data_IF_729316122936
#
_entry.id   IF_729316122936
#
_cell.length_a   1.000
_cell.length_b   1.000
_cell.length_c   1.000
_cell.angle_alpha   90.00
_cell.angle_beta   90.00
_cell.angle_gamma   90.00
#
_symmetry.space_group_name_H-M   'P 1'
#
loop_
_entity.id
_entity.type
_entity.pdbx_description
1 polymer ?
#
# COMPACT_ATOMS: atom_id res chain seq x y z
N UNK A 1 7.31 10.85 -14.92
CA UNK A 1 8.12 10.85 -13.79
C UNK A 1 7.17 10.16 -12.48
N UNK A 2 5.43 10.83 -12.83
CA UNK A 2 4.44 10.24 -11.55
C UNK A 2 4.70 8.62 -12.05
N UNK A 3 4.18 8.43 -12.78
CA UNK A 3 4.22 6.61 -12.73
C UNK A 3 5.13 5.51 -12.33
N UNK A 4 6.58 6.16 -12.64
CA UNK A 4 7.45 5.84 -12.14
C UNK A 4 7.71 5.61 -10.47
N UNK A 5 7.34 6.65 -10.31
CA UNK A 5 7.35 7.26 -8.54
C UNK A 5 6.29 6.74 -7.85
N UNK A 6 5.22 6.32 -8.69
CA UNK A 6 4.36 5.66 -7.52
C UNK A 6 4.15 3.97 -8.25
N UNK A 7 4.62 3.42 -8.41
CA UNK A 7 4.75 2.10 -9.12
C UNK A 7 4.76 1.51 -7.68
N UNK A 8 3.98 0.29 -7.82
CA UNK A 8 3.73 -0.38 -6.16
C UNK A 8 4.76 -1.63 -6.15
N UNK A 9 5.03 -2.14 -7.36
CA UNK A 9 5.97 -3.21 -7.37
C UNK A 9 7.01 -3.13 -8.53
N UNK A 10 8.36 -3.68 -8.44
CA UNK A 10 9.62 -3.39 -9.30
C UNK A 10 9.31 -3.93 -11.12
N UNK A 11 8.16 -4.57 -10.94
CA UNK A 11 7.60 -4.58 -12.50
C UNK A 11 7.04 -3.61 -13.39
N UNK A 12 6.20 -3.08 -12.66
CA UNK A 12 5.54 -1.90 -12.96
C UNK A 12 6.76 -0.33 -13.07
N UNK A 13 7.49 -0.42 -12.55
CA UNK A 13 8.46 0.45 -11.83
C UNK A 13 9.50 0.16 -13.12
N UNK A 14 10.40 -1.25 -13.81
CA UNK A 14 10.74 -1.30 -14.79
C UNK A 14 10.25 -1.35 -16.16
N UNK A 15 8.84 -1.36 -16.29
CA UNK A 15 8.01 -1.23 -17.53
C UNK A 15 8.16 0.36 -17.59
N UNK A 16 7.85 0.76 -16.85
CA UNK A 16 7.51 2.58 -17.11
C UNK A 16 9.47 3.32 -17.46
N UNK A 17 10.39 3.05 -16.49
CA UNK A 17 11.51 2.86 -16.79
C UNK A 17 12.28 2.56 -18.42
N UNK A 18 11.81 1.35 -18.91
CA UNK A 18 12.20 1.33 -20.49
C UNK A 18 11.04 2.27 -21.19
N UNK A 19 9.90 1.90 -20.68
CA UNK A 19 9.39 3.30 -21.34
C UNK A 19 9.91 4.94 -21.85
N UNK A 20 10.45 5.15 -20.75
CA UNK A 20 11.29 6.11 -20.35
C UNK A 20 12.36 6.30 -21.09
N UNK A 21 13.35 5.37 -20.81
CA UNK A 21 14.42 4.90 -21.89
C UNK A 21 14.16 5.29 -23.41
N UNK A 22 13.48 4.44 -24.13
CA UNK A 22 12.69 4.50 -24.97
C UNK A 22 12.67 5.82 -25.77
N UNK A 23 11.74 6.31 -24.67
CA UNK A 23 11.60 8.07 -25.43
C UNK A 23 12.19 9.24 -25.03
N UNK A 24 13.67 8.84 -23.78
CA UNK A 24 14.58 10.07 -23.77
C UNK A 24 15.23 9.38 -22.62
N UNK A 25 16.69 9.17 -23.47
CA UNK A 25 17.87 8.71 -22.53
C UNK A 25 18.16 9.95 -21.91
N UNK A 26 18.53 10.75 -22.06
CA UNK A 26 18.68 12.47 -21.11
C UNK A 26 17.61 12.37 -20.21
N UNK A 27 16.91 11.91 -20.37
CA UNK A 27 15.65 12.12 -19.10
C UNK A 27 15.62 11.02 -18.31
N UNK A 28 15.94 9.66 -18.91
CA UNK A 28 16.20 8.24 -18.26
C UNK A 28 17.65 8.81 -17.13
N UNK A 29 18.65 9.25 -17.61
CA UNK A 29 19.88 9.58 -17.12
C UNK A 29 19.88 10.49 -15.90
N UNK A 30 19.22 11.10 -16.33
CA UNK A 30 18.90 12.07 -14.91
C UNK A 30 17.83 11.85 -13.59
N UNK A 31 17.14 10.96 -13.75
CA UNK A 31 16.61 10.24 -13.15
C UNK A 31 16.99 9.75 -12.38
N UNK A 32 17.82 8.71 -13.01
CA UNK A 32 18.81 7.38 -11.82
C UNK A 32 20.07 8.00 -11.29
N UNK A 33 20.47 9.24 -12.13
CA UNK A 33 21.38 10.18 -11.31
C UNK A 33 21.15 10.91 -9.99
N UNK A 34 19.18 11.35 -9.98
CA UNK A 34 18.71 12.12 -9.42
C UNK A 34 18.80 11.13 -8.28
N UNK A 35 18.76 9.78 -8.07
CA UNK A 35 18.61 8.49 -7.40
C UNK A 35 17.46 7.67 -6.78
N UNK A 36 16.82 7.09 -7.18
CA UNK A 36 15.55 6.04 -7.04
C UNK A 36 15.43 6.13 -5.89
N UNK A 37 16.03 5.84 -4.74
CA UNK A 37 15.97 5.77 -3.78
C UNK A 37 15.09 7.03 -3.13
N UNK A 38 15.50 8.31 -3.67
CA UNK A 38 14.80 9.38 -3.11
C UNK A 38 13.39 9.94 -3.35
N UNK A 39 13.02 9.06 -4.45
CA UNK A 39 11.49 9.52 -5.26
C UNK A 39 10.53 8.27 -5.85
N UNK A 40 11.46 7.06 -5.52
CA UNK A 40 10.80 5.87 -6.09
C UNK A 40 10.18 5.74 -5.21
N UNK A 41 8.92 4.89 -4.60
CA UNK A 41 8.30 4.43 -3.63
C UNK A 41 8.85 2.99 -3.68
N UNK A 42 9.41 1.79 -4.80
CA UNK A 42 9.55 0.56 -4.39
C UNK A 42 11.07 0.54 -3.95
N UNK A 43 11.89 1.34 -4.23
CA UNK A 43 13.37 1.81 -3.65
C UNK A 43 13.52 2.76 -2.77
N UNK A 44 12.39 3.25 -2.03
CA UNK A 44 12.12 4.11 -0.31
C UNK A 44 12.96 2.75 -0.07
N UNK A 45 13.81 3.10 0.92
CA UNK A 45 14.50 1.78 2.18
C UNK A 45 13.60 1.34 3.21
N UNK A 46 12.47 2.54 3.90
CA UNK A 46 11.79 2.53 4.86
C UNK A 46 10.61 2.18 4.07
N UNK A 47 10.25 1.11 3.80
CA UNK A 47 8.49 0.40 3.52
C UNK A 47 7.43 1.41 3.94
N UNK A 48 6.81 2.39 4.00
CA UNK A 48 6.31 3.19 4.59
C UNK A 48 4.71 2.98 4.67
N UNK A 49 5.02 2.86 3.10
CA UNK A 49 3.45 2.52 2.65
C UNK A 49 3.70 1.12 1.98
N UNK A 50 3.79 0.10 3.06
CA UNK A 50 3.73 -1.27 3.00
C UNK A 50 1.59 -1.54 3.07
N UNK A 51 1.11 -1.41 1.66
CA UNK A 51 -0.09 -1.57 0.84
C UNK A 51 -1.43 -1.98 2.54
N UNK A 52 -1.19 -1.01 3.85
CA UNK A 52 -2.27 -1.49 4.90
C UNK A 52 -2.14 0.00 5.62
N UNK A 53 -2.55 1.28 5.01
CA UNK A 53 -2.72 2.16 5.65
C UNK A 53 -3.76 3.29 5.79
N UNK A 54 -4.96 2.35 5.67
CA UNK A 54 -6.27 2.88 5.50
C UNK A 54 -7.27 1.45 6.03
N UNK A 55 -6.65 0.07 5.99
CA UNK A 55 -7.67 -0.63 6.05
C UNK A 55 -7.78 -1.47 7.58
N UNK A 56 -6.76 -1.18 8.47
CA UNK A 56 -6.82 -1.94 9.23
C UNK A 56 -7.91 -1.36 10.82
N UNK A 57 -7.80 0.09 10.65
CA UNK A 57 -8.99 0.83 11.46
C UNK A 57 -10.42 0.39 11.25
N UNK A 58 -10.53 0.64 9.68
CA UNK A 58 -11.33 0.60 8.85
C UNK A 58 -12.50 -0.74 9.36
N UNK A 59 -11.56 -1.84 8.63
CA UNK A 59 -11.91 -3.52 9.07
C UNK A 59 -12.23 -3.56 10.87
N UNK A 60 -11.90 -2.85 11.71
CA UNK A 60 -11.56 -2.99 12.98
C UNK A 60 -13.26 -2.69 13.11
N UNK A 61 -13.00 -1.05 12.90
CA UNK A 61 -14.54 -0.71 12.50
C UNK A 61 -15.59 -1.73 12.45
N UNK A 62 -15.56 -1.41 11.17
CA UNK A 62 -16.50 -2.30 10.23
C UNK A 62 -16.83 -3.17 11.29
N UNK A 63 -16.08 -4.62 11.52
CA UNK A 63 -16.31 -5.55 12.22
C UNK A 63 -16.96 -4.88 13.82
N UNK A 64 -16.59 -3.95 14.81
CA UNK A 64 -17.03 -3.66 15.83
C UNK A 64 -18.20 -2.95 16.09
N UNK A 65 -18.77 -2.59 14.31
CA UNK A 65 -19.98 -2.17 13.86
C UNK A 65 -20.81 -2.77 13.97
N UNK A 66 -20.61 -3.67 13.53
CA UNK A 66 -21.50 -5.04 12.96
C UNK A 66 -21.75 -6.09 14.96
N UNK A 67 -20.87 -5.72 14.85
CA UNK A 67 -20.67 -6.72 16.43
C UNK A 67 -21.63 -5.80 17.84
N UNK A 68 -21.62 -4.94 17.48
CA UNK A 68 -22.52 -3.93 18.10
C UNK A 68 -24.09 -3.34 17.83
N UNK A 69 -24.57 -3.99 16.74
CA UNK A 69 -25.34 -4.20 15.41
C UNK A 69 -26.01 -5.75 15.86
N UNK A 70 -25.28 -6.27 16.59
CA UNK A 70 -25.68 -7.74 17.50
C UNK A 70 -26.12 -7.84 18.64
N UNK A 71 -27.57 -8.01 19.13
CA UNK A 71 -27.68 -7.93 20.47
C UNK A 71 -26.71 -8.64 21.34
N UNK A 72 -26.65 -7.25 22.57
CA UNK A 72 -25.46 -8.07 23.07
C UNK A 72 -25.40 -9.21 23.96
N UNK A 73 -26.52 -9.47 24.42
CA UNK A 73 -27.47 -11.01 24.73
C UNK A 73 -26.57 -12.11 23.69
N UNK A 74 -26.92 -11.83 22.88
CA UNK A 74 -26.24 -13.34 21.65
C UNK A 74 -24.88 -13.26 22.06
N UNK A 75 -24.11 -12.30 21.96
CA UNK A 75 -22.65 -12.11 22.13
C UNK A 75 -22.01 -12.44 23.39
N UNK A 76 -22.75 -12.38 24.52
CA UNK A 76 -22.72 -13.13 25.92
C UNK A 76 -23.34 -14.33 25.83
N UNK A 77 -24.41 -14.48 25.29
CA UNK A 77 -24.80 -16.27 25.35
C UNK A 77 -24.04 -17.67 24.75
N UNK A 78 -23.40 -16.85 23.45
CA UNK A 78 -22.44 -17.26 22.71
C UNK A 78 -21.12 -17.80 23.96
N UNK A 79 -20.32 -16.20 24.46
CA UNK A 79 -19.54 -16.99 25.21
C UNK A 79 -19.74 -17.62 26.45
N UNK A 80 -21.39 -17.64 27.59
CA UNK A 80 -21.12 -18.19 28.20
C UNK A 80 -21.65 -19.93 27.34
N UNK A 81 -21.52 -19.97 26.41
CA UNK A 81 -21.75 -21.44 25.94
C UNK A 81 -20.98 -22.20 25.44
N UNK A 82 -19.95 -21.00 25.62
CA UNK A 82 -18.01 -21.57 24.90
C UNK A 82 -17.45 -22.05 26.29
N UNK A 83 -17.82 -21.75 27.58
CA UNK A 83 -17.32 -22.04 28.90
C UNK A 83 -17.97 -23.01 29.47
#
# INVERSE_FOLDING_TARGET
MDKTARAYTELEYNRHMEELLNLHLNAYDYVIDAGPHKWSRVHYPNRRYKVMTTNAAECINSYLKIARQLPMLTLEEFIRNML
#
